data_IF_189054501387
#
_entry.id   IF_189054501387
#
_cell.length_a   1.000
_cell.length_b   1.000
_cell.length_c   1.000
_cell.angle_alpha   90.00
_cell.angle_beta   90.00
_cell.angle_gamma   90.00
#
_symmetry.space_group_name_H-M   'P 1'
#
loop_
_entity.id
_entity.type
_entity.pdbx_description
1 polymer ?
#
# COMPACT_ATOMS: atom_id res chain seq x y z
N UNK A 1 -22.90 -11.56 -18.75
CA UNK A 1 -23.45 -10.06 -18.60
C UNK A 1 -24.98 -10.15 -19.00
N UNK A 2 -25.60 -10.54 -17.83
CA UNK A 2 -27.10 -10.76 -17.79
C UNK A 2 -27.49 -9.95 -18.70
N UNK A 3 -27.38 -8.64 -19.44
CA UNK A 3 -28.11 -8.02 -19.76
C UNK A 3 -27.65 -8.33 -21.77
N UNK A 4 -27.44 -8.67 -21.95
CA UNK A 4 -27.08 -9.69 -23.56
C UNK A 4 -28.39 -9.76 -24.18
N UNK A 5 -29.65 -10.57 -23.59
CA UNK A 5 -30.53 -10.89 -23.94
C UNK A 5 -31.84 -9.95 -24.21
N UNK A 6 -31.33 -8.62 -23.05
CA UNK A 6 -32.12 -7.78 -23.40
C UNK A 6 -31.92 -6.48 -24.41
N UNK A 7 -30.61 -6.81 -24.64
CA UNK A 7 -30.01 -5.76 -25.63
C UNK A 7 -30.29 -6.38 -27.02
N UNK A 8 -30.36 -7.86 -26.90
CA UNK A 8 -30.69 -8.41 -28.70
C UNK A 8 -32.22 -7.92 -28.46
N UNK A 9 -32.89 -8.16 -27.97
CA UNK A 9 -34.72 -7.75 -28.08
C UNK A 9 -35.03 -6.89 -28.53
N UNK A 10 -33.94 -5.27 -27.80
CA UNK A 10 -34.44 -3.82 -27.62
C UNK A 10 -33.61 -3.32 -28.66
N UNK A 11 -32.20 -3.74 -29.14
CA UNK A 11 -31.14 -3.36 -30.16
C UNK A 11 -32.18 -2.75 -31.46
N UNK A 12 -32.18 -1.33 -31.94
CA UNK A 12 -32.85 -0.67 -32.74
C UNK A 12 -31.76 0.35 -32.95
N UNK A 13 -31.24 1.08 -34.39
CA UNK A 13 -30.53 2.14 -34.47
C UNK A 13 -31.14 3.39 -34.08
N UNK A 14 -32.34 3.60 -34.01
CA UNK A 14 -33.20 4.75 -33.25
C UNK A 14 -33.42 4.55 -32.07
N UNK A 15 -32.87 3.30 -31.11
CA UNK A 15 -33.18 3.53 -29.78
C UNK A 15 -31.95 2.86 -29.09
N UNK A 16 -30.80 3.71 -29.55
CA UNK A 16 -29.25 2.98 -29.06
C UNK A 16 -29.25 3.91 -27.72
N UNK A 17 -29.68 4.98 -27.81
CA UNK A 17 -29.16 6.53 -26.79
C UNK A 17 -30.16 5.88 -25.72
N UNK A 18 -31.41 5.72 -26.16
CA UNK A 18 -32.37 4.96 -25.10
C UNK A 18 -31.98 3.86 -24.25
N UNK A 19 -31.44 2.81 -25.30
CA UNK A 19 -30.62 1.65 -25.03
C UNK A 19 -29.32 1.99 -23.70
N UNK A 20 -28.44 2.68 -24.33
CA UNK A 20 -27.77 2.98 -23.34
C UNK A 20 -28.28 3.54 -22.00
N UNK A 21 -29.00 4.51 -21.85
CA UNK A 21 -29.88 5.42 -20.92
C UNK A 21 -30.20 4.28 -19.88
N UNK A 22 -31.00 3.02 -20.10
CA UNK A 22 -31.70 1.94 -19.72
C UNK A 22 -30.52 1.09 -19.41
N UNK A 23 -29.06 0.85 -19.18
CA UNK A 23 -28.04 -0.08 -19.08
C UNK A 23 -27.70 0.58 -17.94
N UNK A 24 -27.43 2.47 -18.28
CA UNK A 24 -26.68 3.22 -16.93
C UNK A 24 -27.60 3.04 -15.59
N UNK A 25 -28.90 3.14 -16.40
CA UNK A 25 -29.76 3.12 -14.71
C UNK A 25 -30.41 2.12 -13.87
N UNK A 26 -29.76 0.85 -14.67
CA UNK A 26 -29.67 -0.22 -13.86
C UNK A 26 -28.63 -0.82 -13.54
N UNK A 27 -27.41 -0.20 -13.80
CA UNK A 27 -25.89 -1.10 -13.54
C UNK A 27 -25.12 -0.14 -12.83
N UNK A 28 -25.63 1.60 -13.19
CA UNK A 28 -24.76 2.73 -12.50
C UNK A 28 -24.75 3.02 -11.16
N UNK A 29 -25.96 2.56 -10.21
CA UNK A 29 -25.90 2.76 -8.80
C UNK A 29 -24.86 1.72 -8.20
N UNK A 30 -24.77 0.23 -8.61
CA UNK A 30 -23.77 -0.56 -7.91
C UNK A 30 -22.58 -0.54 -8.58
N UNK A 31 -22.14 0.03 -10.03
CA UNK A 31 -20.70 0.71 -10.32
C UNK A 31 -20.24 1.81 -9.58
N UNK A 32 -21.09 2.45 -9.65
CA UNK A 32 -20.64 3.50 -8.10
C UNK A 32 -20.31 3.45 -7.18
N UNK A 33 -21.16 2.18 -6.11
CA UNK A 33 -20.72 1.52 -5.51
C UNK A 33 -19.65 0.72 -5.14
N UNK A 34 -19.26 0.25 -5.87
CA UNK A 34 -17.90 -0.35 -6.86
C UNK A 34 -16.62 1.15 -6.40
N UNK A 35 -16.83 1.76 -7.34
CA UNK A 35 -16.13 2.76 -7.53
C UNK A 35 -15.34 3.21 -6.09
N UNK A 36 -16.65 3.84 -5.21
CA UNK A 36 -16.65 4.24 -4.04
C UNK A 36 -15.81 3.53 -2.91
N UNK A 37 -16.32 1.81 -3.28
CA UNK A 37 -15.76 1.20 -2.18
C UNK A 37 -14.06 0.81 -2.65
N UNK A 38 -13.87 0.74 -3.84
CA UNK A 38 -12.37 0.85 -4.46
C UNK A 38 -11.63 1.82 -4.06
N UNK A 39 -12.32 2.84 -4.44
CA UNK A 39 -11.51 4.54 -3.78
C UNK A 39 -11.02 4.45 -1.67
N UNK A 40 -11.90 3.97 -1.60
CA UNK A 40 -12.39 4.44 -0.18
C UNK A 40 -10.89 3.20 0.69
N UNK A 41 -11.19 2.46 0.13
CA UNK A 41 -10.02 0.76 0.32
C UNK A 41 -8.59 1.39 0.40
N UNK A 42 -7.93 1.09 1.44
CA UNK A 42 -6.71 1.28 1.68
C UNK A 42 -5.90 0.05 0.72
N UNK A 43 -4.60 0.46 0.20
CA UNK A 43 -4.07 -0.64 -0.67
C UNK A 43 -3.21 -1.43 0.18
N UNK A 44 -3.11 -2.65 -0.38
CA UNK A 44 -2.28 -3.61 0.35
C UNK A 44 -0.77 -3.80 -0.53
N UNK A 45 0.02 -3.29 0.16
CA UNK A 45 1.47 -3.60 -0.26
C UNK A 45 2.46 -4.65 0.31
N UNK A 46 3.52 -4.98 -0.43
CA UNK A 46 4.47 -5.99 0.41
C UNK A 46 6.24 -5.01 0.49
N UNK A 47 6.28 -4.47 1.84
CA UNK A 47 7.36 -4.28 2.14
C UNK A 47 8.58 -4.84 2.71
N UNK A 48 9.52 -4.84 1.81
CA UNK A 48 10.73 -6.01 1.64
C UNK A 48 12.22 -4.86 2.31
N UNK A 49 12.43 -5.49 3.54
CA UNK A 49 13.69 -4.74 3.69
C UNK A 49 15.05 -5.45 3.71
N UNK A 50 16.10 -4.63 2.92
CA UNK A 50 17.65 -5.81 2.81
C UNK A 50 18.25 -5.29 3.47
N UNK A 51 19.41 -5.37 4.29
CA UNK A 51 20.62 -4.97 4.62
C UNK A 51 21.82 -4.78 3.57
N UNK A 52 22.35 -3.81 3.19
CA UNK A 52 23.51 -3.77 1.69
C UNK A 52 24.13 -4.73 2.45
N UNK A 53 24.80 -5.42 1.18
CA UNK A 53 25.83 -6.19 1.12
C UNK A 53 27.17 -5.54 1.02
N UNK A 54 27.49 -6.04 2.25
CA UNK A 54 28.86 -5.56 2.88
C UNK A 54 29.02 -4.87 4.03
N UNK A 55 27.98 -4.59 4.60
CA UNK A 55 27.40 -4.22 5.82
C UNK A 55 27.56 -4.72 6.99
N UNK A 56 27.81 -4.44 7.91
CA UNK A 56 28.14 -5.24 9.27
C UNK A 56 26.61 -5.12 10.16
N UNK A 57 25.54 -4.51 10.02
CA UNK A 57 24.56 -3.86 10.17
C UNK A 57 23.45 -5.17 9.87
N UNK A 58 22.63 -5.29 10.95
CA UNK A 58 21.29 -6.27 10.86
C UNK A 58 20.53 -6.06 11.18
N UNK A 59 18.94 -6.59 11.40
CA UNK A 59 17.62 -6.31 11.85
C UNK A 59 17.50 -6.33 13.16
N UNK A 60 18.45 -7.07 14.14
CA UNK A 60 18.61 -6.72 15.34
C UNK A 60 19.19 -5.99 15.94
N UNK A 61 19.85 -4.96 15.33
CA UNK A 61 20.89 -4.03 15.78
C UNK A 61 19.92 -3.12 16.55
N UNK A 62 20.44 -2.30 17.30
CA UNK A 62 19.75 -1.14 18.19
C UNK A 62 19.97 -0.14 17.87
N UNK A 63 19.28 0.57 17.75
CA UNK A 63 19.17 2.24 17.13
C UNK A 63 19.56 3.06 18.08
N UNK A 64 19.59 4.53 17.92
CA UNK A 64 19.93 5.39 19.30
C UNK A 64 19.10 5.60 19.97
N UNK A 65 17.71 5.04 19.98
CA UNK A 65 16.80 4.96 21.02
C UNK A 65 16.90 3.77 21.82
N UNK A 66 18.16 2.74 21.52
CA UNK A 66 18.26 1.70 22.09
C UNK A 66 16.97 0.29 21.98
N UNK A 67 16.15 0.69 20.91
CA UNK A 67 15.48 -0.09 20.10
C UNK A 67 15.94 -1.10 19.16
N UNK A 68 15.30 -2.35 18.87
CA UNK A 68 16.00 -2.85 17.44
C UNK A 68 15.20 -2.71 16.81
N UNK A 69 16.02 -2.32 15.02
CA UNK A 69 15.67 -1.89 14.14
C UNK A 69 14.33 -2.81 13.56
N UNK A 70 14.14 -3.61 13.78
CA UNK A 70 12.68 -4.64 13.37
C UNK A 70 11.67 -4.21 14.24
N UNK A 71 11.87 -3.53 15.75
CA UNK A 71 10.85 -3.66 16.88
C UNK A 71 10.19 -2.07 16.24
N UNK A 72 11.46 -1.32 15.64
CA UNK A 72 10.70 -0.11 15.48
C UNK A 72 10.28 0.08 14.00
N UNK A 73 10.68 -0.69 13.36
CA UNK A 73 9.66 -1.06 11.80
C UNK A 73 8.30 -1.20 12.07
N UNK A 74 8.15 -2.18 13.01
CA UNK A 74 7.01 -2.64 13.45
C UNK A 74 6.01 -2.05 14.20
N UNK A 75 6.62 -1.07 15.14
CA UNK A 75 6.18 0.15 15.82
C UNK A 75 5.37 1.30 14.89
N UNK A 76 6.33 1.43 13.89
CA UNK A 76 6.17 2.32 13.23
C UNK A 76 4.82 1.99 11.85
N UNK A 77 4.56 0.77 11.81
CA UNK A 77 3.66 0.09 10.81
C UNK A 77 2.60 -0.05 12.04
N UNK A 78 2.47 -0.37 13.30
CA UNK A 78 1.31 -0.43 13.86
C UNK A 78 0.72 1.45 13.91
N UNK A 79 1.49 2.36 13.87
CA UNK A 79 1.42 3.56 14.26
C UNK A 79 0.60 4.42 12.55
N UNK A 80 1.05 3.40 11.74
CA UNK A 80 1.17 4.18 10.23
C UNK A 80 0.26 3.49 8.93
N UNK A 81 0.17 1.98 9.30
CA UNK A 81 -0.61 1.51 8.52
C UNK A 81 -2.38 1.63 9.05
N UNK A 82 -2.88 1.32 7.95
CA UNK A 82 -4.50 1.43 8.38
C UNK A 82 -4.55 0.80 9.10
N UNK A 83 -5.09 0.80 9.89
CA UNK A 83 -5.65 0.17 11.29
C UNK A 83 -4.80 -0.69 12.13
N UNK A 84 -3.33 -0.38 11.40
CA UNK A 84 -2.37 -0.69 12.13
C UNK A 84 -2.03 -2.44 11.56
N UNK A 85 -2.77 -2.62 10.61
CA UNK A 85 -2.69 -4.03 9.84
C UNK A 85 -1.29 -4.49 9.24
N UNK A 86 -0.86 -5.58 9.22
CA UNK A 86 -0.10 -6.00 8.75
C UNK A 86 0.52 -7.27 8.73
N UNK A 87 0.80 -8.03 7.84
CA UNK A 87 1.69 -9.20 8.90
C UNK A 87 2.89 -9.42 8.12
N UNK A 88 3.36 -10.22 9.04
CA UNK A 88 4.82 -10.35 9.27
C UNK A 88 5.36 -11.47 8.78
N UNK A 89 5.83 -11.60 7.57
CA UNK A 89 5.96 -13.13 6.52
C UNK A 89 7.56 -13.34 7.76
N UNK A 90 8.73 -12.69 7.82
CA UNK A 90 10.11 -13.75 8.55
C UNK A 90 10.73 -12.09 8.66
N UNK A 91 11.63 -12.53 9.50
CA UNK A 91 12.94 -11.28 10.12
C UNK A 91 13.83 -12.35 10.27
N UNK A 92 14.82 -11.98 9.16
CA UNK A 92 16.49 -12.70 9.62
C UNK A 92 17.63 -11.53 9.85
N UNK A 93 18.53 -11.63 10.14
CA UNK A 93 19.43 -11.04 10.44
C UNK A 93 19.12 -9.77 9.22
N UNK A 94 19.78 -10.20 7.78
CA UNK A 94 19.69 -9.61 7.00
C UNK A 94 18.98 -8.57 5.98
N UNK A 95 17.78 -9.69 6.56
CA UNK A 95 16.35 -9.04 5.45
C UNK A 95 14.80 -9.11 6.76
N UNK A 96 13.56 -8.68 6.10
CA UNK A 96 12.20 -8.43 6.42
C UNK A 96 11.40 -8.47 5.77
N UNK A 97 10.90 -8.96 5.63
CA UNK A 97 9.38 -9.28 4.52
C UNK A 97 8.16 -8.85 5.30
N UNK A 98 7.33 -7.57 5.36
CA UNK A 98 5.99 -7.80 5.84
C UNK A 98 5.22 -7.63 3.85
N UNK A 99 3.86 -8.81 4.13
CA UNK A 99 3.26 -8.45 3.49
C UNK A 99 1.79 -7.80 4.28
N UNK A 100 0.52 -7.31 3.73
CA UNK A 100 -0.47 -7.32 3.58
C UNK A 100 -0.61 -6.20 4.62
N UNK A 101 0.56 -4.86 3.92
CA UNK A 101 0.79 -3.53 4.99
C UNK A 101 -0.25 -2.63 4.28
N UNK A 102 -1.10 -2.21 5.02
CA UNK A 102 -2.06 -1.66 4.57
C UNK A 102 -1.94 -0.15 4.54
N UNK A 103 -1.83 0.32 3.50
CA UNK A 103 -1.59 1.59 2.97
C UNK A 103 -2.68 2.53 2.92
N UNK A 104 -2.57 3.54 4.02
CA UNK A 104 -4.06 4.66 4.11
C UNK A 104 -3.79 4.88 2.79
N UNK A 105 -5.20 5.60 2.37
CA UNK A 105 -6.10 6.64 1.41
C UNK A 105 -5.08 7.74 1.25
N UNK A 106 -5.03 8.38 2.44
CA UNK A 106 -4.36 10.08 2.72
C UNK A 106 -3.86 9.94 3.89
N UNK A 107 -3.24 11.19 3.77
CA UNK A 107 -2.05 11.23 4.85
C UNK A 107 -3.20 12.21 6.36
N UNK A 108 -2.70 12.51 7.46
CA UNK A 108 -3.54 12.97 8.35
C UNK A 108 -3.92 14.93 7.88
N UNK A 109 -3.33 15.16 6.66
CA UNK A 109 -3.23 16.35 6.04
C UNK A 109 -5.11 16.34 5.12
N UNK A 110 -4.87 15.02 4.79
CA UNK A 110 -6.05 14.22 3.48
C UNK A 110 -5.43 14.44 1.95
N UNK A 111 -4.23 14.38 2.42
CA UNK A 111 -3.93 14.50 0.82
C UNK A 111 -3.70 12.63 0.93
N UNK A 112 -3.80 12.46 -0.51
CA UNK A 112 -3.70 11.05 -0.94
C UNK A 112 -1.90 10.33 -0.61
N UNK A 113 -2.19 9.26 -0.05
CA UNK A 113 -0.76 8.31 -0.04
C UNK A 113 -1.04 7.56 -1.51
N UNK A 114 0.20 7.27 -1.11
CA UNK A 114 0.93 6.35 -2.24
C UNK A 114 2.11 5.35 -1.46
N UNK A 115 2.36 4.15 -2.21
CA UNK A 115 3.33 3.40 -1.77
C UNK A 115 4.97 4.14 -1.57
N UNK A 116 4.98 5.32 -2.92
CA UNK A 116 6.13 5.64 -2.60
C UNK A 116 6.25 6.66 -1.49
N UNK A 117 5.12 7.70 -1.31
CA UNK A 117 4.94 8.51 -0.23
C UNK A 117 5.05 7.42 1.12
N UNK A 118 4.50 6.44 1.01
CA UNK A 118 4.29 5.70 2.29
C UNK A 118 5.99 5.29 2.87
N UNK A 119 6.67 5.14 1.48
CA UNK A 119 8.13 4.40 2.09
C UNK A 119 8.73 5.30 2.69
N UNK A 120 8.33 6.52 1.51
CA UNK A 120 9.55 8.12 2.02
C UNK A 120 9.62 8.43 3.25
N UNK A 121 7.70 8.40 4.01
CA UNK A 121 8.00 8.55 5.35
C UNK A 121 8.33 7.77 6.07
N UNK A 122 8.05 6.10 5.89
CA UNK A 122 9.06 5.37 6.83
C UNK A 122 10.77 5.54 7.10
N UNK A 123 11.18 5.82 5.58
CA UNK A 123 12.20 6.45 5.62
C UNK A 123 12.96 7.07 6.37
N UNK A 124 12.19 8.96 6.47
CA UNK A 124 12.20 9.56 7.14
C UNK A 124 12.24 9.44 8.79
N UNK A 125 11.53 8.28 8.82
CA UNK A 125 11.41 7.99 10.83
C UNK A 125 12.49 7.28 10.73
N UNK A 126 12.53 6.26 10.55
CA UNK A 126 14.14 6.03 10.45
C UNK A 126 15.31 6.20 10.66
N UNK A 127 15.54 7.27 9.72
CA UNK A 127 16.34 8.23 9.71
C UNK A 127 16.47 9.40 11.16
N UNK A 128 15.56 9.80 11.88
CA UNK A 128 15.51 10.13 12.75
C UNK A 128 15.90 8.97 14.20
N UNK A 129 16.07 7.91 13.80
CA UNK A 129 16.81 6.96 14.95
C UNK A 129 18.22 6.74 14.55
N UNK A 130 19.06 7.45 13.32
CA UNK A 130 20.21 7.10 13.09
C UNK A 130 20.06 6.35 11.47
N UNK A 131 18.92 5.75 11.10
CA UNK A 131 19.51 4.62 10.27
C UNK A 131 18.94 4.82 9.00
N UNK A 132 20.04 5.20 8.19
CA UNK A 132 20.09 5.27 6.86
C UNK A 132 19.55 4.40 5.84
N UNK A 133 18.46 4.63 5.14
CA UNK A 133 17.98 3.76 4.13
C UNK A 133 17.83 4.55 2.54
N UNK A 134 17.81 3.76 2.05
CA UNK A 134 17.36 3.50 0.21
C UNK A 134 16.25 2.97 0.37
N UNK A 135 15.07 3.20 -0.70
CA UNK A 135 13.61 2.65 -1.28
C UNK A 135 13.54 2.53 -2.47
N UNK A 136 13.09 1.86 -2.96
CA UNK A 136 12.29 1.99 -4.34
C UNK A 136 11.28 1.37 -4.49
N UNK A 137 10.45 1.67 -5.26
CA UNK A 137 8.79 0.90 -5.61
C UNK A 137 8.42 0.92 -6.87
N UNK A 138 7.72 -0.53 -6.91
CA UNK A 138 7.27 -0.78 -8.22
C UNK A 138 5.81 -1.25 -7.56
N UNK A 139 4.66 -0.25 -8.32
CA UNK A 139 3.51 -0.84 -7.84
C UNK A 139 3.28 -0.67 -6.22
N UNK A 140 2.57 -1.74 -5.64
CA UNK A 140 2.84 -1.32 -4.44
C UNK A 140 3.59 -2.64 -3.91
N UNK A 141 4.72 -2.66 -4.37
CA UNK A 141 6.29 -3.52 -3.73
C UNK A 141 6.69 -2.40 -3.50
N UNK A 142 7.31 -2.48 -2.25
CA UNK A 142 8.18 -1.69 -1.66
C UNK A 142 9.68 -2.11 -1.08
N UNK A 143 10.72 -1.83 -1.76
CA UNK A 143 11.86 -2.33 -1.26
C UNK A 143 12.57 -1.30 -0.89
N UNK A 144 12.97 -1.66 0.77
CA UNK A 144 13.90 -0.86 1.27
C UNK A 144 15.86 -1.30 1.68
N UNK A 145 16.49 -0.65 0.90
CA UNK A 145 17.98 -1.03 1.79
C UNK A 145 18.17 -0.27 2.74
N UNK A 146 18.64 -0.82 3.89
CA UNK A 146 19.09 -0.38 4.93
C UNK A 146 21.22 -0.49 4.97
N UNK A 147 21.38 1.15 4.65
CA UNK A 147 22.75 1.38 4.53
C UNK A 147 23.93 1.15 5.68
N UNK A 148 22.74 1.91 6.62
CA UNK A 148 23.90 2.32 7.58
C UNK A 148 23.08 2.34 8.72
N UNK A 149 23.65 2.44 10.57
CA UNK A 149 23.04 2.61 11.68
C UNK A 149 23.89 3.21 12.31
N UNK A 150 23.98 4.59 12.87
CA UNK A 150 24.28 5.16 13.93
C UNK A 150 24.44 5.20 15.14
#
# INVERSE_FOLDING_TARGET
WATENSWTNKFNTNNITALCSYAVRDYLPGFLEQIVKNYNEPSSAVVQFAVKNGSMVTMRDRCNNGRRLSDLIQEWFDDNAHDGEYHVQGIVDESAVFDDVLIPKADERGKKMNAEKFASKLCDALYEFGVETEFNTEGNNIMITILSIE
#
